data_IF_104262877055
#
_entry.id   IF_104262877055
#
_cell.length_a   1.000
_cell.length_b   1.000
_cell.length_c   1.000
_cell.angle_alpha   90.00
_cell.angle_beta   90.00
_cell.angle_gamma   90.00
#
_symmetry.space_group_name_H-M   'P 1'
#
loop_
_entity.id
_entity.type
_entity.pdbx_description
1 polymer ?
#
# COMPACT_ATOMS: atom_id res chain seq x y z
N UNK A 1 4.73 20.86 2.18
CA UNK A 1 4.34 19.65 3.06
C UNK A 1 3.04 19.47 2.36
N UNK A 2 3.05 17.99 2.08
CA UNK A 2 1.78 17.61 1.04
C UNK A 2 0.56 17.86 1.79
N UNK A 3 -0.22 18.30 1.56
CA UNK A 3 -1.78 18.62 1.92
C UNK A 3 -2.50 17.31 2.45
N UNK A 4 -2.50 17.28 3.74
CA UNK A 4 -3.38 16.04 4.06
C UNK A 4 -4.21 15.93 3.69
N UNK A 5 -4.07 14.28 3.05
CA UNK A 5 -4.78 13.55 2.25
C UNK A 5 -5.53 12.87 3.15
N UNK A 6 -6.97 12.90 2.77
CA UNK A 6 -7.97 12.46 3.75
C UNK A 6 -8.09 10.35 3.04
N UNK A 7 -7.79 9.35 4.05
CA UNK A 7 -7.77 8.60 2.76
C UNK A 7 -9.42 7.74 2.52
N UNK A 8 -8.91 7.06 1.74
CA UNK A 8 -10.55 6.42 1.42
C UNK A 8 -10.47 5.11 2.57
N UNK A 9 -11.74 5.05 3.08
CA UNK A 9 -11.56 4.26 3.93
C UNK A 9 -12.57 3.04 3.48
N UNK A 10 -12.35 1.68 3.99
CA UNK A 10 -13.06 0.55 3.73
C UNK A 10 -13.98 -0.01 4.63
N UNK A 11 -14.88 -0.65 4.03
CA UNK A 11 -15.91 -0.71 5.84
C UNK A 11 -15.18 -2.31 6.15
N UNK A 12 -15.74 -2.13 7.75
CA UNK A 12 -15.56 -3.39 8.55
C UNK A 12 -15.92 -4.39 8.46
N UNK A 13 -16.47 -5.05 7.20
CA UNK A 13 -16.93 -6.32 6.71
C UNK A 13 -16.30 -6.66 5.47
N UNK A 14 -15.26 -5.62 5.11
CA UNK A 14 -14.62 -6.30 3.91
C UNK A 14 -13.19 -6.56 4.00
N UNK A 15 -12.87 -7.29 2.96
CA UNK A 15 -11.22 -7.50 3.45
C UNK A 15 -10.34 -6.72 1.90
N UNK A 16 -11.25 -5.50 1.72
CA UNK A 16 -10.49 -4.88 0.18
C UNK A 16 -9.34 -3.68 0.78
N UNK A 17 -8.46 -4.11 1.83
CA UNK A 17 -7.79 -2.86 2.19
C UNK A 17 -6.31 -3.08 1.49
N UNK A 18 -5.99 -3.80 0.20
CA UNK A 18 -5.55 -3.67 -0.60
C UNK A 18 -5.80 -3.11 -1.80
N UNK A 19 -7.00 -3.10 -2.12
CA UNK A 19 -7.25 -1.79 -3.01
C UNK A 19 -8.10 -0.64 -2.77
N UNK A 20 -7.80 -0.13 -1.63
CA UNK A 20 -7.71 0.82 -0.78
C UNK A 20 -6.52 1.38 -0.63
N UNK A 21 -5.59 0.50 -0.47
CA UNK A 21 -4.09 0.75 -0.55
C UNK A 21 -3.37 1.51 -1.58
N UNK A 22 -4.00 0.25 -3.03
CA UNK A 22 -3.46 1.02 -4.62
C UNK A 22 -4.09 2.49 -4.07
N UNK A 23 -5.11 3.01 -4.28
CA UNK A 23 -6.08 3.99 -4.69
C UNK A 23 -5.51 5.09 -3.32
N UNK A 24 -5.34 5.27 -2.70
CA UNK A 24 -4.60 5.49 -1.41
C UNK A 24 -3.45 5.87 -2.20
N UNK A 25 -2.47 4.81 -2.07
CA UNK A 25 -1.26 5.39 -2.47
C UNK A 25 -0.93 6.49 -4.20
N UNK A 26 -2.07 5.92 -4.88
CA UNK A 26 -1.73 6.77 -6.18
C UNK A 26 -2.57 8.49 -5.99
N UNK A 27 -3.28 8.20 -5.34
CA UNK A 27 -4.31 9.79 -4.77
C UNK A 27 -2.48 11.13 -4.16
N UNK A 28 -2.16 10.08 -2.84
CA UNK A 28 -0.70 10.78 -2.72
C UNK A 28 -0.59 11.11 -3.52
N UNK A 29 -0.03 10.37 -4.91
CA UNK A 29 0.96 10.83 -6.27
C UNK A 29 0.67 12.02 -6.92
N UNK A 30 -1.00 11.58 -7.31
CA UNK A 30 -1.54 12.12 -8.12
C UNK A 30 -2.57 13.06 -7.70
N UNK A 31 -2.66 14.56 -7.15
CA UNK A 31 -3.79 14.89 -6.52
C UNK A 31 -4.74 15.10 -7.54
N UNK A 32 -4.77 15.45 -9.08
CA UNK A 32 -5.74 15.26 -9.81
C UNK A 32 -6.71 14.27 -10.05
N UNK A 33 -6.05 13.25 -9.09
CA UNK A 33 -7.17 12.20 -8.80
C UNK A 33 -8.62 12.33 -7.58
N UNK A 34 -9.41 13.09 -8.56
CA UNK A 34 -10.47 13.55 -7.42
C UNK A 34 -11.48 12.20 -7.51
N UNK A 35 -12.55 12.23 -6.88
CA UNK A 35 -13.23 11.14 -5.77
C UNK A 35 -14.01 10.91 -7.10
N UNK A 36 -14.50 10.96 -8.38
CA UNK A 36 -15.05 10.67 -9.41
C UNK A 36 -14.00 9.59 -10.29
N UNK A 37 -13.28 10.02 -10.18
CA UNK A 37 -11.82 9.17 -10.82
C UNK A 37 -11.37 7.65 -10.13
N UNK A 38 -11.08 8.41 -8.68
CA UNK A 38 -10.72 7.36 -7.58
C UNK A 38 -12.02 6.01 -7.92
N UNK A 39 -13.33 6.31 -7.72
CA UNK A 39 -14.31 5.87 -7.34
C UNK A 39 -14.12 4.82 -9.20
N UNK A 40 -13.85 5.39 -10.15
CA UNK A 40 -14.03 4.65 -11.51
C UNK A 40 -12.76 4.00 -11.61
N UNK A 41 -11.37 4.36 -11.23
CA UNK A 41 -10.56 3.45 -10.77
C UNK A 41 -10.92 2.03 -10.08
N UNK A 42 -11.56 2.39 -8.66
CA UNK A 42 -11.97 1.24 -7.55
C UNK A 42 -12.49 0.10 -8.21
N UNK A 43 -13.30 0.79 -9.20
CA UNK A 43 -14.82 -0.10 -9.69
C UNK A 43 -14.07 -0.72 -11.29
N UNK A 44 -12.86 -0.58 -11.64
CA UNK A 44 -12.03 -0.99 -12.88
C UNK A 44 -11.50 -1.97 -12.19
N UNK A 45 -10.60 -1.60 -10.99
CA UNK A 45 -10.22 -2.99 -10.20
C UNK A 45 -10.77 -4.32 -9.72
N UNK A 46 -11.88 -3.47 -8.73
CA UNK A 46 -13.07 -4.50 -8.73
C UNK A 46 -13.84 -5.66 -9.81
N UNK A 47 -14.02 -5.08 -10.73
CA UNK A 47 -14.44 -5.90 -11.91
C UNK A 47 -13.44 -6.90 -12.56
N UNK A 48 -11.85 -5.96 -12.33
CA UNK A 48 -10.97 -7.51 -13.02
C UNK A 48 -10.45 -8.09 -12.03
N UNK A 49 -10.76 -7.82 -10.52
CA UNK A 49 -11.20 -9.19 -9.88
C UNK A 49 -12.09 -10.17 -9.82
N UNK A 50 -13.41 -9.51 -10.24
CA UNK A 50 -14.40 -10.59 -10.59
C UNK A 50 -14.06 -11.55 -11.53
N UNK A 51 -13.71 -11.15 -12.85
CA UNK A 51 -13.48 -11.58 -14.15
C UNK A 51 -12.31 -12.84 -13.67
N UNK A 52 -11.13 -12.87 -12.85
CA UNK A 52 -10.08 -13.56 -12.41
C UNK A 52 -10.40 -14.87 -11.10
N UNK A 53 -11.26 -14.10 -10.34
CA UNK A 53 -11.49 -15.24 -9.65
C UNK A 53 -13.03 -16.33 -9.41
N UNK A 54 -12.47 -17.54 -9.71
CA UNK A 54 -13.59 -18.54 -9.95
C UNK A 54 -14.89 -17.92 -8.61
N UNK A 55 -14.51 -17.82 -7.67
CA UNK A 55 -14.70 -17.49 -6.05
C UNK A 55 -14.54 -15.91 -5.61
N UNK A 56 -15.36 -14.83 -5.92
CA UNK A 56 -14.81 -13.58 -5.85
C UNK A 56 -14.99 -13.28 -3.54
N UNK A 57 -16.15 -14.26 -3.54
CA UNK A 57 -15.96 -14.23 -1.71
C UNK A 57 -15.10 -14.59 -0.81
N UNK A 58 -13.89 -15.05 -1.08
CA UNK A 58 -12.90 -15.24 -0.34
C UNK A 58 -12.36 -14.30 -0.63
N UNK A 59 -11.74 -13.04 -1.62
CA UNK A 59 -11.13 -12.12 -1.68
C UNK A 59 -11.75 -11.19 -0.99
N UNK A 60 -13.19 -10.69 -1.02
CA UNK A 60 -13.73 -9.75 0.15
C UNK A 60 -13.95 -10.17 1.25
N UNK A 61 -13.93 -11.61 1.89
CA UNK A 61 -13.44 -11.70 3.16
C UNK A 61 -12.32 -12.29 4.00
N UNK A 62 -11.34 -12.54 2.96
CA UNK A 62 -9.75 -12.43 3.29
C UNK A 62 -8.93 -12.01 2.91
N UNK A 63 -9.36 -10.62 1.95
CA UNK A 63 -8.32 -9.90 1.53
C UNK A 63 -7.36 -10.15 0.57
N UNK A 64 -6.94 -9.64 -0.17
CA UNK A 64 -5.85 -10.00 -1.32
C UNK A 64 -4.69 -10.23 -1.12
N UNK A 65 -3.68 -11.11 -1.78
CA UNK A 65 -2.34 -11.27 -1.86
C UNK A 65 -1.33 -10.72 -2.62
N UNK A 66 -0.25 -10.65 -1.83
CA UNK A 66 0.76 -9.73 -2.82
C UNK A 66 1.01 -9.85 -4.14
N UNK A 67 0.89 -11.12 -4.70
CA UNK A 67 1.02 -11.72 -6.09
C UNK A 67 -0.36 -10.97 -6.72
N UNK A 68 -1.75 -11.10 -6.43
CA UNK A 68 -2.93 -10.65 -6.92
C UNK A 68 -2.53 -8.60 -6.51
N UNK A 69 -1.96 -8.27 -5.34
CA UNK A 69 -2.18 -6.65 -5.20
C UNK A 69 -1.26 -6.00 -6.59
N UNK A 70 0.11 -6.80 -6.94
CA UNK A 70 0.51 -6.96 -8.11
C UNK A 70 0.04 -6.52 -9.57
N UNK A 71 -0.76 -7.38 -9.59
CA UNK A 71 -1.79 -7.27 -10.81
C UNK A 71 -2.24 -6.48 -10.72
N UNK A 72 -3.29 -6.53 -9.92
CA UNK A 72 -4.45 -4.88 -9.86
C UNK A 72 -3.57 -3.78 -9.67
N UNK A 73 -2.39 -3.47 -8.68
CA UNK A 73 -0.86 -2.49 -9.39
C UNK A 73 -1.05 -2.28 -10.93
N UNK A 74 -0.56 -3.17 -11.50
CA UNK A 74 -0.04 -3.01 -12.86
C UNK A 74 -1.23 -2.09 -13.95
N UNK A 75 -2.47 -2.74 -13.59
CA UNK A 75 -3.56 -2.10 -13.91
C UNK A 75 -3.76 -0.98 -13.44
N UNK A 76 -3.73 -0.35 -12.32
CA UNK A 76 -4.05 0.66 -11.97
C UNK A 76 -3.22 2.06 -12.43
N UNK A 77 -1.61 1.20 -12.67
CA UNK A 77 -0.59 2.40 -13.13
C UNK A 77 -0.98 2.37 -14.91
N UNK A 78 -1.33 1.04 -15.33
CA UNK A 78 -2.22 1.86 -16.92
C UNK A 78 -3.27 2.96 -17.17
N UNK A 79 -3.43 2.45 -16.04
CA UNK A 79 -5.23 3.26 -16.08
C UNK A 79 -4.87 4.49 -15.50
N UNK A 80 -4.14 5.07 -14.63
CA UNK A 80 -3.43 6.29 -14.55
C UNK A 80 -2.88 7.20 -15.35
N UNK A 81 -1.90 6.39 -15.90
CA UNK A 81 -1.38 6.96 -17.32
C UNK A 81 -1.98 6.73 -18.59
N UNK A 82 -3.01 6.44 -18.58
CA UNK A 82 -3.83 6.22 -19.78
C UNK A 82 -4.81 8.19 -19.82
N UNK A 83 -5.22 8.07 -18.23
CA UNK A 83 -6.68 9.09 -17.93
C UNK A 83 -5.84 10.31 -17.77
N UNK A 84 -4.64 10.41 -17.10
CA UNK A 84 -4.09 11.56 -16.75
C UNK A 84 -2.74 11.89 -17.36
N UNK A 85 -2.27 10.81 -18.29
CA UNK A 85 -0.69 10.65 -18.36
C UNK A 85 0.34 10.89 -17.78
N UNK A 86 -0.05 10.43 -16.85
CA UNK A 86 0.94 10.51 -15.78
C UNK A 86 1.58 9.24 -15.76
N UNK A 87 3.25 9.18 -15.36
CA UNK A 87 4.12 7.58 -15.76
C UNK A 87 4.25 7.82 -13.71
N UNK A 88 3.62 6.57 -13.59
CA UNK A 88 4.05 6.30 -12.34
C UNK A 88 5.28 5.30 -12.21
N UNK A 89 6.33 5.27 -11.49
CA UNK A 89 7.18 4.32 -11.48
C UNK A 89 7.04 3.39 -10.13
N UNK A 90 6.63 2.25 -10.57
CA UNK A 90 6.57 0.64 -9.12
C UNK A 90 7.84 -0.02 -8.92
N UNK A 91 8.60 0.43 -8.06
CA UNK A 91 9.60 -0.31 -7.16
C UNK A 91 9.76 -1.35 -6.61
N UNK A 92 9.52 -2.81 -6.36
CA UNK A 92 10.11 -3.85 -5.74
C UNK A 92 10.86 -3.47 -4.18
N UNK A 93 10.93 -3.62 -2.81
CA UNK A 93 11.76 -3.68 -2.16
C UNK A 93 12.73 -4.70 -2.27
N UNK A 94 13.54 -4.55 -3.02
CA UNK A 94 14.87 -6.00 -3.28
C UNK A 94 15.63 -5.81 -2.02
N UNK A 95 15.80 -5.95 -1.25
CA UNK A 95 16.27 -6.24 0.14
C UNK A 95 16.79 -8.04 0.10
N UNK A 96 18.12 -8.08 0.27
CA UNK A 96 18.00 -9.68 0.78
C UNK A 96 18.05 -10.01 2.02
N UNK A 97 17.08 -11.10 2.65
CA UNK A 97 17.07 -11.31 3.44
C UNK A 97 18.21 -11.48 4.28
N UNK A 98 19.50 -12.13 4.07
CA UNK A 98 20.71 -12.19 4.60
C UNK A 98 21.33 -11.09 5.20
N UNK A 99 21.22 -10.81 6.84
CA UNK A 99 21.24 -9.68 7.14
C UNK A 99 20.58 -8.47 7.62
N UNK A 100 19.02 -9.25 6.40
CA UNK A 100 18.42 -8.08 7.37
C UNK A 100 17.88 -7.57 8.37
N UNK A 101 17.59 -6.29 9.15
CA UNK A 101 17.42 -6.05 10.71
C UNK A 101 16.18 -5.12 10.54
N UNK A 102 15.26 -5.38 11.20
CA UNK A 102 14.58 -3.88 11.33
C UNK A 102 14.91 -2.48 11.51
N UNK A 103 16.44 -2.22 11.64
CA UNK A 103 17.48 -0.56 11.24
C UNK A 103 17.14 -0.71 9.70
N UNK A 104 17.66 -1.93 9.52
CA UNK A 104 18.30 -1.13 7.79
C UNK A 104 16.88 -1.27 7.07
N UNK A 105 15.66 -1.86 6.65
CA UNK A 105 14.76 -1.85 6.74
C UNK A 105 14.06 -0.84 6.64
N UNK A 106 14.02 -0.24 8.02
CA UNK A 106 13.40 0.95 8.56
C UNK A 106 13.84 2.69 7.75
N UNK A 107 15.15 1.93 7.87
CA UNK A 107 16.21 3.11 7.28
C UNK A 107 16.23 3.16 5.79
N UNK A 108 16.24 2.00 4.95
CA UNK A 108 15.53 2.39 3.52
C UNK A 108 14.20 2.69 2.95
N UNK A 109 13.37 2.29 3.89
CA UNK A 109 11.80 2.93 3.92
C UNK A 109 11.77 4.35 3.97
N UNK A 110 12.28 4.79 5.22
CA UNK A 110 12.75 6.22 5.39
C UNK A 110 13.00 6.67 4.38
N UNK A 111 14.40 6.38 3.73
CA UNK A 111 14.86 7.23 2.25
C UNK A 111 14.28 6.94 1.36
N UNK A 112 13.36 6.65 0.49
CA UNK A 112 12.37 6.17 -0.52
C UNK A 112 11.41 7.02 -0.10
N UNK A 113 10.92 6.89 1.27
CA UNK A 113 9.81 8.37 1.50
C UNK A 113 10.63 9.60 1.75
N UNK A 114 11.33 9.56 1.81
CA UNK A 114 12.00 11.27 2.23
C UNK A 114 12.57 11.72 0.48
N UNK A 115 12.37 10.56 -0.03
CA UNK A 115 12.75 11.12 -1.81
C UNK A 115 11.33 11.44 -2.29
N UNK A 116 10.42 11.69 -2.01
CA UNK A 116 8.84 11.99 -2.56
C UNK A 116 8.16 10.68 -2.84
N UNK A 117 8.40 9.11 -2.19
CA UNK A 117 8.40 8.13 -2.98
C UNK A 117 6.52 8.45 -1.02
N UNK A 118 6.00 7.13 -1.65
CA UNK A 118 4.83 6.64 -1.52
C UNK A 118 5.27 4.48 -1.27
N UNK A 119 4.95 4.14 -0.07
CA UNK A 119 5.04 2.95 -0.02
C UNK A 119 3.85 1.93 0.45
N UNK A 120 3.62 1.34 -0.30
CA UNK A 120 2.24 0.00 -0.28
C UNK A 120 2.92 -0.86 0.93
N UNK A 121 2.66 -1.06 1.92
CA UNK A 121 3.17 -2.21 2.76
C UNK A 121 2.09 -3.04 3.81
N UNK A 122 2.20 -4.53 3.70
CA UNK A 122 1.84 -5.53 4.60
C UNK A 122 2.05 -5.07 5.81
N UNK A 123 1.38 -4.79 6.65
CA UNK A 123 1.18 -5.36 8.24
C UNK A 123 0.78 -7.10 8.54
N UNK A 124 1.46 -7.86 8.77
CA UNK A 124 1.16 -9.13 9.66
C UNK A 124 1.72 -9.18 10.97
N UNK A 125 1.04 -10.45 11.40
CA UNK A 125 1.46 -10.58 12.89
C UNK A 125 -0.09 -10.07 13.89
N UNK A 126 0.17 -8.75 14.23
CA UNK A 126 -0.56 -8.31 14.70
C UNK A 126 -2.24 -7.85 14.15
N UNK A 127 -1.47 -8.03 12.96
CA UNK A 127 -2.65 -7.56 12.10
C UNK A 127 -2.56 -7.93 10.49
N UNK A 128 -3.60 -8.54 10.23
CA UNK A 128 -3.43 -9.06 8.17
C UNK A 128 -4.00 -7.57 7.14
N UNK A 129 -3.13 -6.63 7.12
CA UNK A 129 -3.58 -5.22 5.94
C UNK A 129 -2.59 -4.57 5.75
N UNK A 130 -2.80 -4.08 4.52
CA UNK A 130 -2.25 -3.57 3.12
C UNK A 130 -2.64 -1.84 3.80
N UNK A 131 -1.59 -1.29 3.85
CA UNK A 131 -1.59 -0.09 4.09
C UNK A 131 -0.63 0.82 3.51
N UNK A 132 -0.83 2.05 2.95
CA UNK A 132 0.35 3.08 2.54
C UNK A 132 1.14 3.78 3.81
N UNK A 133 2.35 4.18 3.84
CA UNK A 133 3.76 4.49 4.03
C UNK A 133 3.68 5.91 3.39
N UNK A 134 3.76 7.10 3.79
CA UNK A 134 3.64 8.35 3.01
C UNK A 134 4.64 9.12 3.32
N UNK A 135 5.15 9.21 5.07
CA UNK A 135 6.58 9.84 5.53
C UNK A 135 7.30 8.96 6.73
N UNK A 136 8.41 9.12 6.93
CA UNK A 136 8.70 8.81 8.34
C UNK A 136 9.73 9.41 9.11
N UNK A 137 10.06 9.29 10.26
CA UNK A 137 10.88 9.32 10.97
C UNK A 137 11.81 8.10 11.39
N UNK A 138 12.87 8.69 12.59
CA UNK A 138 13.45 7.25 13.05
C UNK A 138 12.74 6.56 13.98
N UNK A 139 11.82 7.12 14.51
CA UNK A 139 10.84 6.50 15.42
C UNK A 139 9.64 5.66 14.77
N UNK A 140 8.96 6.55 13.83
CA UNK A 140 7.21 6.48 13.22
C UNK A 140 6.97 6.59 11.82
N UNK A 141 6.49 5.90 11.46
CA UNK A 141 5.62 5.90 9.50
C UNK A 141 4.51 6.66 9.81
N UNK A 142 4.01 7.58 8.91
CA UNK A 142 2.87 8.54 9.29
C UNK A 142 2.26 7.36 7.82
N UNK A 143 1.04 6.96 7.67
CA UNK A 143 0.06 6.43 6.98
C UNK A 143 -0.76 6.85 6.99
N UNK A 144 -1.60 6.52 5.16
CA UNK A 144 -2.60 6.64 4.58
C UNK A 144 -3.19 5.77 4.77
N UNK A 145 -4.24 5.35 5.90
CA UNK A 145 -4.55 3.88 6.07
C UNK A 145 -6.58 3.89 6.16
N UNK A 146 -6.83 2.55 5.80
CA UNK A 146 -8.27 2.63 5.15
C UNK A 146 -8.99 2.08 6.44
N UNK A 147 -8.01 2.05 7.33
CA UNK A 147 -8.91 1.74 8.55
C UNK A 147 -8.32 3.35 9.65
N UNK A 148 -7.97 4.11 9.58
CA UNK A 148 -7.93 5.41 10.31
C UNK A 148 -6.57 5.10 11.06
N UNK A 149 -5.69 4.22 10.97
CA UNK A 149 -4.70 4.19 11.69
C UNK A 149 -3.70 5.04 10.73
N UNK A 150 -3.38 6.37 11.38
CA UNK A 150 -2.64 7.55 11.49
C UNK A 150 -1.08 7.39 11.59
N UNK A 151 -0.33 6.46 12.17
CA UNK A 151 0.99 6.28 12.68
C UNK A 151 1.51 4.82 12.85
N UNK A 152 2.51 4.45 12.41
CA UNK A 152 3.48 3.28 13.23
C UNK A 152 4.44 3.58 13.93
N UNK A 153 4.53 2.55 14.69
CA UNK A 153 5.51 3.14 15.88
C UNK A 153 6.56 1.77 15.57
N UNK A 154 8.23 2.18 15.02
CA UNK A 154 8.88 1.33 15.20
C UNK A 154 8.76 0.56 15.92
N UNK A 155 8.57 0.76 17.14
CA UNK A 155 9.17 -0.37 18.66
C UNK A 155 7.72 -1.49 18.33
N UNK A 156 6.91 -1.03 17.86
CA UNK A 156 6.05 -2.11 17.26
C UNK A 156 5.67 -3.42 16.31
N UNK A 157 6.86 -2.93 15.48
CA UNK A 157 7.36 -3.60 14.43
C UNK A 157 8.57 -4.67 14.84
N UNK A 158 8.60 -5.69 14.14
CA UNK A 158 9.55 -6.82 13.74
C UNK A 158 10.24 -7.20 12.41
N UNK A 159 10.74 -7.52 11.94
CA UNK A 159 11.02 -8.75 10.94
C UNK A 159 10.80 -10.10 11.00
N UNK A 160 10.75 -10.46 12.13
CA UNK A 160 10.41 -11.99 12.77
C UNK A 160 8.47 -12.31 12.74
N UNK A 161 8.61 -13.78 12.31
CA UNK A 161 7.44 -14.34 12.92
C UNK A 161 6.60 -13.83 13.86
N UNK A 162 5.95 -13.37 14.48
CA UNK A 162 5.38 -12.81 15.85
C UNK A 162 3.72 -12.24 15.64
N UNK A 163 3.04 -12.96 16.41
CA UNK A 163 1.40 -12.31 16.78
C UNK A 163 1.49 -11.02 17.83
N UNK A 164 2.22 -10.60 17.90
CA UNK A 164 2.38 -9.53 19.14
C UNK A 164 2.84 -8.28 18.57
N UNK A 165 3.24 -8.07 17.34
CA UNK A 165 3.94 -7.20 16.84
C UNK A 165 3.57 -6.87 15.22
N UNK A 166 3.34 -5.69 14.70
CA UNK A 166 3.13 -5.81 13.36
C UNK A 166 4.85 -6.38 12.57
N UNK A 167 4.79 -7.38 11.90
CA UNK A 167 5.97 -7.85 10.86
C UNK A 167 5.84 -6.97 9.76
N UNK A 168 6.87 -6.58 9.00
CA UNK A 168 7.17 -6.02 8.15
C UNK A 168 7.96 -7.01 7.13
N UNK A 169 7.79 -7.26 6.25
CA UNK A 169 8.75 -8.08 4.63
C UNK A 169 8.86 -6.92 3.77
N UNK A 170 10.02 -7.31 3.15
CA UNK A 170 10.45 -6.11 2.05
C UNK A 170 10.19 -6.80 0.63
N UNK A 171 9.17 -8.07 0.73
CA UNK A 171 8.84 -8.77 -0.36
C UNK A 171 7.11 -8.19 -0.45
N UNK A 172 6.90 -7.71 0.91
CA UNK A 172 4.99 -7.37 0.87
C UNK A 172 5.70 -5.25 0.72
N UNK A 173 6.45 -5.22 0.40
CA UNK A 173 6.66 -3.37 0.08
C UNK A 173 6.72 -2.83 -0.86
N UNK A 174 5.76 -1.81 -1.46
CA UNK A 174 6.32 -1.72 -3.03
C UNK A 174 6.53 -0.22 -2.98
N UNK A 175 7.28 0.50 -3.07
CA UNK A 175 7.20 1.72 -3.89
C UNK A 175 7.10 2.70 -4.56
N UNK A 176 6.59 3.63 -4.51
CA UNK A 176 6.07 4.39 -6.18
C UNK A 176 6.79 5.83 -6.11
N UNK A 177 6.87 6.55 -7.22
CA UNK A 177 6.68 7.49 -7.38
C UNK A 177 6.84 7.90 -8.73
N UNK A 178 6.36 9.37 -8.72
CA UNK A 178 5.38 10.06 -10.02
C UNK A 178 7.18 9.95 -10.86
N UNK A 179 6.66 10.13 -11.93
CA UNK A 179 7.80 10.22 -13.15
C UNK A 179 7.99 11.53 -13.45
#
# INVERSE_FOLDING_TARGET
MPSQIEPYCQGDLDGLCGLYAIINALCALCPEIDEELATTLFRHLARHMEGRLKEPMPVIAYGISATSLRLLLKRALRFTSKNLGVEIEATEFAMARRNLDLRKLWRHLSNELGSGHVAIIMLRGASHHWTVACSATETTLRLIDSHDRKVLVRSRCTISDTHSRFQLSPSEMISFCAG
#
